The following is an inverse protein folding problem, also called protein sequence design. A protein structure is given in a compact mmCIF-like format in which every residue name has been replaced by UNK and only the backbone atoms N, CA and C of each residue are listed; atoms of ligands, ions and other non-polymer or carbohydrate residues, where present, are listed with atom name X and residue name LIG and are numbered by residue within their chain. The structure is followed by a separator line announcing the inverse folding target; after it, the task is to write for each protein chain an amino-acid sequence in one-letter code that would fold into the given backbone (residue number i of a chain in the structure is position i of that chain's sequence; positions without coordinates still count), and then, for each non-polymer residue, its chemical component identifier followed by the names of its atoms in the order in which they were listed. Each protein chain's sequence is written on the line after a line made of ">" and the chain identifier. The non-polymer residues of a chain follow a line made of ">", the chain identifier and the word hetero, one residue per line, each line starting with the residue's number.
data_IF_868038173822
#
_entry.id   IF_868038173822
#
_cell.length_a   1.000
_cell.length_b   1.000
_cell.length_c   1.000
_cell.angle_alpha   90.00
_cell.angle_beta   90.00
_cell.angle_gamma   90.00
#
_symmetry.space_group_name_H-M   'P 1'
#
loop_
_entity.id
_entity.type
_entity.pdbx_description
1 polymer ?
#
# COMPACT_ATOMS: atom_id res chain seq x y z
N UNK A 1 -4.43 -4.33 -28.77
CA UNK A 1 -3.82 -5.12 -29.22
C UNK A 1 -3.82 -6.53 -29.33
N UNK A 2 -4.66 -6.54 -28.21
CA UNK A 2 -5.45 -7.91 -28.43
C UNK A 2 -6.29 -8.60 -29.41
N UNK A 3 -6.90 -7.84 -29.97
CA UNK A 3 -8.03 -8.76 -31.25
C UNK A 3 -7.07 -9.06 -32.13
N UNK A 4 -5.71 -8.92 -32.05
CA UNK A 4 -4.61 -9.45 -32.77
C UNK A 4 -4.35 -10.71 -32.34
N UNK A 5 -4.17 -11.21 -31.18
CA UNK A 5 -3.95 -12.21 -30.57
C UNK A 5 -5.21 -13.03 -31.04
N UNK A 6 -6.74 -12.82 -30.45
CA UNK A 6 -7.49 -13.89 -30.77
C UNK A 6 -7.55 -13.90 -32.16
N UNK A 7 -7.41 -13.11 -33.11
CA UNK A 7 -7.83 -13.99 -34.59
C UNK A 7 -6.48 -14.58 -34.58
N UNK A 8 -5.10 -14.24 -34.05
CA UNK A 8 -4.20 -15.71 -34.12
C UNK A 8 -4.47 -16.58 -34.04
N UNK A 9 -5.18 -16.85 -32.91
CA UNK A 9 -5.39 -18.07 -32.09
C UNK A 9 -6.45 -18.40 -32.84
N UNK A 10 -7.67 -18.25 -33.30
CA UNK A 10 -8.69 -18.37 -34.05
C UNK A 10 -7.97 -19.06 -35.36
N UNK A 11 -6.88 -18.25 -35.77
CA UNK A 11 -6.60 -18.73 -37.34
C UNK A 11 -6.03 -20.33 -36.96
N UNK A 12 -4.94 -20.77 -35.72
CA UNK A 12 -4.44 -21.33 -35.43
C UNK A 12 -5.42 -22.78 -35.37
N UNK A 13 -6.69 -22.64 -34.62
CA UNK A 13 -7.32 -23.40 -34.33
C UNK A 13 -8.12 -24.17 -35.50
N UNK A 14 -8.70 -22.95 -36.28
CA UNK A 14 -8.85 -23.12 -37.97
C UNK A 14 -7.45 -23.79 -38.55
N UNK A 15 -7.00 -23.98 -38.69
CA UNK A 15 -5.31 -24.43 -38.86
C UNK A 15 -5.28 -26.02 -38.99
N UNK A 16 -5.70 -26.34 -37.02
CA UNK A 16 -5.59 -27.46 -36.60
C UNK A 16 -6.49 -28.39 -37.32
N UNK A 17 -7.65 -27.78 -37.27
CA UNK A 17 -8.42 -28.36 -37.87
C UNK A 17 -8.94 -28.80 -39.67
N UNK A 18 -7.87 -27.46 -40.47
CA UNK A 18 -7.86 -28.29 -41.71
C UNK A 18 -6.46 -29.04 -41.63
N UNK A 19 -5.74 -29.44 -40.82
CA UNK A 19 -4.83 -30.35 -40.78
C UNK A 19 -5.03 -31.75 -40.35
N UNK A 20 -6.08 -32.06 -39.90
CA UNK A 20 -6.62 -33.03 -39.16
C UNK A 20 -5.94 -33.39 -37.75
N UNK A 21 -5.89 -32.30 -37.37
CA UNK A 21 -5.17 -32.79 -36.15
C UNK A 21 -6.33 -32.91 -34.93
N UNK A 22 -5.83 -34.18 -34.22
CA UNK A 22 -7.40 -34.60 -33.74
C UNK A 22 -6.85 -35.26 -32.44
N UNK A 23 -7.45 -35.63 -31.06
CA UNK A 23 -6.84 -35.82 -30.13
C UNK A 23 -6.76 -37.60 -30.24
N UNK A 24 -6.98 -37.81 -31.31
CA UNK A 24 -6.42 -39.27 -32.01
C UNK A 24 -5.37 -39.68 -31.88
N UNK A 25 -4.19 -39.08 -31.94
CA UNK A 25 -2.35 -38.64 -31.74
C UNK A 25 -1.96 -38.38 -30.56
N UNK A 26 -0.93 -38.51 -29.96
CA UNK A 26 -0.28 -37.81 -28.47
C UNK A 26 -0.31 -36.62 -29.26
N UNK A 27 0.08 -36.08 -29.83
CA UNK A 27 0.42 -34.67 -30.18
C UNK A 27 -0.43 -33.93 -30.73
N UNK A 28 -1.52 -34.57 -31.31
CA UNK A 28 -2.28 -33.89 -31.58
C UNK A 28 -3.41 -33.34 -30.23
N UNK A 29 -3.87 -33.89 -29.27
CA UNK A 29 -4.02 -33.41 -27.84
C UNK A 29 -2.85 -32.76 -27.65
N UNK A 30 -1.74 -33.07 -27.27
CA UNK A 30 -0.95 -31.49 -26.73
C UNK A 30 -1.06 -30.45 -27.46
N UNK A 31 -1.29 -30.49 -28.93
CA UNK A 31 -1.45 -29.26 -29.21
C UNK A 31 -2.95 -28.23 -29.20
N UNK A 32 -3.97 -29.34 -29.75
CA UNK A 32 -5.34 -28.88 -29.09
C UNK A 32 -5.48 -27.93 -27.27
N UNK A 33 -4.49 -28.46 -26.53
CA UNK A 33 -4.28 -28.39 -24.94
C UNK A 33 -3.86 -26.76 -25.17
N UNK A 34 -3.00 -26.74 -25.39
CA UNK A 34 -1.79 -25.87 -26.04
C UNK A 34 -2.84 -24.49 -26.24
N UNK A 35 -3.62 -25.03 -27.59
CA UNK A 35 -4.14 -23.75 -27.92
C UNK A 35 -5.34 -22.88 -26.94
N UNK A 36 -5.93 -24.46 -26.32
CA UNK A 36 -7.37 -24.01 -25.21
C UNK A 36 -5.94 -22.45 -24.35
N UNK A 37 -5.69 -23.64 -23.68
CA UNK A 37 -4.55 -22.84 -22.62
C UNK A 37 -4.45 -21.45 -23.00
N UNK A 38 -3.60 -21.05 -24.09
CA UNK A 38 -3.30 -19.80 -24.63
C UNK A 38 -4.72 -18.91 -24.91
N UNK A 39 -6.06 -19.18 -25.45
CA UNK A 39 -7.27 -18.75 -25.41
C UNK A 39 -7.52 -18.00 -24.04
N UNK A 40 -7.71 -19.17 -22.98
CA UNK A 40 -7.94 -18.57 -21.59
C UNK A 40 -6.89 -17.98 -21.37
N UNK A 41 -5.58 -18.01 -21.42
CA UNK A 41 -4.34 -16.76 -21.13
C UNK A 41 -4.91 -15.61 -21.83
N UNK A 42 -5.52 -15.74 -22.88
CA UNK A 42 -5.90 -14.37 -23.67
C UNK A 42 -6.93 -13.80 -22.78
N UNK A 43 -7.81 -14.42 -22.77
CA UNK A 43 -8.96 -14.33 -21.75
C UNK A 43 -9.11 -13.44 -20.94
N UNK A 44 -7.93 -14.09 -19.89
CA UNK A 44 -7.56 -13.72 -18.30
C UNK A 44 -7.02 -11.70 -18.99
N UNK A 45 -5.52 -12.33 -19.97
CA UNK A 45 -5.40 -10.58 -20.01
C UNK A 45 -6.15 -9.67 -20.47
N UNK A 46 -7.42 -9.93 -21.30
CA UNK A 46 -8.39 -9.22 -21.33
C UNK A 46 -8.94 -8.52 -20.14
N UNK A 47 -8.98 -9.31 -19.41
CA UNK A 47 -9.94 -9.07 -18.08
C UNK A 47 -8.78 -8.16 -17.26
N UNK A 48 -7.58 -8.54 -16.93
CA UNK A 48 -6.87 -7.17 -16.69
C UNK A 48 -6.07 -6.32 -17.27
N UNK A 49 -6.46 -5.99 -18.31
CA UNK A 49 -6.27 -4.77 -19.37
C UNK A 49 -7.93 -3.80 -18.55
N UNK A 50 -9.15 -4.25 -19.09
CA UNK A 50 -10.05 -3.62 -18.39
C UNK A 50 -9.67 -3.36 -16.49
N UNK A 51 -8.94 -3.72 -15.78
CA UNK A 51 -8.95 -3.69 -14.35
C UNK A 51 -7.83 -2.66 -14.41
N UNK A 52 -7.22 -2.83 -15.34
CA UNK A 52 -6.00 -1.78 -15.51
C UNK A 52 -6.29 -0.01 -15.99
N UNK A 53 -7.16 -0.38 -17.11
CA UNK A 53 -7.97 1.37 -16.82
C UNK A 53 -9.24 1.39 -16.24
N UNK A 54 -9.82 0.24 -15.19
CA UNK A 54 -10.16 1.04 -14.05
C UNK A 54 -9.18 1.70 -12.57
N UNK A 55 -8.40 1.37 -12.96
CA UNK A 55 -7.33 1.82 -12.18
C UNK A 55 -6.58 2.67 -12.63
N UNK A 56 -6.44 2.83 -13.61
CA UNK A 56 -5.99 3.98 -14.17
C UNK A 56 -7.12 5.45 -13.75
N UNK A 57 -8.19 5.61 -14.19
CA UNK A 57 -9.52 5.86 -13.81
C UNK A 57 -9.59 6.59 -12.58
N UNK A 58 -9.20 5.52 -11.81
CA UNK A 58 -9.19 6.02 -10.04
C UNK A 58 -7.96 6.34 -9.61
N UNK A 59 -6.93 7.01 -10.19
CA UNK A 59 -5.82 7.33 -10.01
C UNK A 59 -5.72 8.83 -10.44
N UNK A 60 -6.19 9.06 -11.91
CA UNK A 60 -6.85 10.17 -12.18
C UNK A 60 -7.73 10.60 -11.48
N UNK A 61 -8.79 10.76 -10.94
CA UNK A 61 -9.45 10.91 -10.35
C UNK A 61 -9.44 11.38 -8.86
N UNK A 62 -7.76 10.60 -8.34
CA UNK A 62 -7.15 11.04 -6.45
C UNK A 62 -6.52 12.21 -7.32
N UNK A 63 -5.93 12.31 -8.79
CA UNK A 63 -4.70 13.47 -8.68
C UNK A 63 -5.77 14.74 -9.32
N UNK A 64 -7.06 14.72 -9.38
CA UNK A 64 -7.75 15.95 -9.83
C UNK A 64 -8.46 15.88 -8.40
N UNK A 65 -8.68 15.38 -7.32
CA UNK A 65 -8.82 15.16 -6.21
C UNK A 65 -8.08 16.21 -5.47
N UNK A 66 -6.57 15.51 -5.80
CA UNK A 66 -5.13 16.00 -4.58
C UNK A 66 -4.98 17.86 -5.54
N UNK A 67 -5.30 17.95 -6.52
CA UNK A 67 -5.55 19.68 -7.00
C UNK A 67 -6.07 19.86 -5.99
N UNK A 68 -6.98 19.82 -6.32
CA UNK A 68 -8.37 20.96 -5.75
C UNK A 68 -7.89 21.10 -4.12
N UNK A 69 -6.87 20.43 -3.47
CA UNK A 69 -6.82 20.48 -2.10
C UNK A 69 -5.68 21.46 -2.07
N UNK A 70 -4.30 20.89 -3.11
CA UNK A 70 -3.29 21.75 -3.14
C UNK A 70 -3.43 23.16 -3.46
N UNK A 71 -4.69 23.22 -4.47
CA UNK A 71 -4.96 24.90 -4.82
C UNK A 71 -5.71 25.72 -3.13
N UNK A 72 -6.51 24.86 -2.68
CA UNK A 72 -6.96 25.60 -1.39
C UNK A 72 -5.88 25.65 -0.16
N UNK A 73 -4.71 24.98 -0.09
CA UNK A 73 -3.92 24.77 0.88
C UNK A 73 -2.66 26.19 0.56
N UNK A 74 -2.27 25.88 -0.98
CA UNK A 74 -1.29 26.90 -1.33
C UNK A 74 -1.48 27.80 -2.58
N UNK A 75 -2.91 28.26 -2.18
CA UNK A 75 -3.92 29.42 -3.01
C UNK A 75 -2.60 30.90 -3.14
N UNK A 76 -1.47 30.72 -3.56
CA UNK A 76 -0.69 31.85 -3.77
C UNK A 76 1.05 31.85 -3.61
N UNK A 77 1.15 30.58 -3.30
CA UNK A 77 2.60 30.52 -2.71
C UNK A 77 3.20 29.72 -4.44
N UNK A 78 4.42 30.54 -4.70
CA UNK A 78 5.22 30.05 -5.46
C UNK A 78 6.26 28.68 -5.20
N UNK A 79 6.02 28.36 -4.18
CA UNK A 79 6.68 27.25 -3.46
C UNK A 79 5.95 25.69 -4.19
N UNK A 80 4.68 25.83 -4.73
CA UNK A 80 4.49 24.24 -5.43
C UNK A 80 4.97 23.69 -6.64
N UNK A 81 6.11 24.66 -7.07
CA UNK A 81 7.38 24.02 -7.56
C UNK A 81 8.37 24.49 -7.09
N UNK A 82 8.92 24.17 -5.65
CA UNK A 82 10.42 24.30 -5.03
C UNK A 82 10.91 23.13 -5.96
N UNK A 83 11.59 23.68 -7.55
CA UNK A 83 12.57 23.10 -8.11
C UNK A 83 13.34 22.73 -7.13
N UNK A 84 13.89 21.59 -6.70
CA UNK A 84 15.81 21.29 -5.73
C UNK A 84 16.42 22.40 -6.18
N UNK A 85 16.37 23.71 -5.33
CA UNK A 85 17.43 24.46 -5.92
C UNK A 85 18.69 23.64 -5.88
N UNK A 86 19.48 23.46 -6.83
CA UNK A 86 20.62 22.80 -7.05
C UNK A 86 22.04 23.84 -6.06
N UNK A 87 21.63 23.68 -4.69
CA UNK A 87 22.35 24.47 -3.65
C UNK A 87 24.00 23.99 -3.63
N UNK A 88 24.13 24.95 -4.92
CA UNK A 88 25.83 25.26 -4.96
C UNK A 88 25.41 26.44 -4.44
N UNK A 89 25.85 26.41 -2.77
CA UNK A 89 26.37 27.60 -2.02
C UNK A 89 26.63 26.97 -0.77
N UNK A 90 27.97 26.55 -0.48
CA UNK A 90 28.67 26.32 0.68
C UNK A 90 27.70 26.82 2.17
N UNK A 91 28.07 25.83 2.89
CA UNK A 91 28.00 25.44 3.97
C UNK A 91 27.38 23.94 5.13
N UNK A 92 27.79 22.95 4.32
CA UNK A 92 28.15 21.87 5.42
C UNK A 92 26.95 21.85 6.52
N UNK A 93 25.42 21.78 6.42
CA UNK A 93 24.86 20.71 7.36
C UNK A 93 23.77 19.70 6.53
N UNK A 94 24.61 18.72 6.48
CA UNK A 94 24.22 17.54 6.03
C UNK A 94 22.18 17.37 6.09
N UNK A 95 22.07 17.50 4.89
CA UNK A 95 20.51 16.63 4.63
C UNK A 95 20.25 15.47 4.68
N UNK A 96 19.79 14.55 5.73
CA UNK A 96 19.96 13.05 6.34
C UNK A 96 18.97 12.87 5.71
N UNK A 97 18.73 12.13 4.02
CA UNK A 97 18.07 11.57 3.48
C UNK A 97 17.71 10.44 4.75
N UNK A 98 16.65 10.94 4.89
CA UNK A 98 16.38 9.03 5.76
C UNK A 98 15.64 8.40 4.62
N UNK A 99 16.21 7.18 5.14
CA UNK A 99 15.93 6.27 4.50
C UNK A 99 14.57 5.45 5.04
N UNK A 100 13.30 5.69 4.46
CA UNK A 100 11.84 5.61 5.00
C UNK A 100 11.73 3.97 5.49
N UNK A 101 13.39 2.77 4.67
CA UNK A 101 13.19 1.53 4.41
C UNK A 101 13.88 1.40 6.16
N UNK A 102 14.54 1.75 6.56
CA UNK A 102 14.94 1.30 8.20
C UNK A 102 13.87 1.46 9.33
N UNK A 103 13.46 0.39 9.55
CA UNK A 103 12.10 0.05 10.56
C UNK A 103 12.98 0.84 12.38
N UNK A 104 13.89 1.64 11.90
CA UNK A 104 14.33 1.82 13.59
C UNK A 104 13.83 3.39 13.58
N UNK A 105 13.57 3.92 12.56
CA UNK A 105 12.34 5.19 12.52
C UNK A 105 10.92 5.16 12.72
N UNK A 106 10.37 4.20 13.07
CA UNK A 106 8.61 4.51 13.87
C UNK A 106 9.08 5.13 14.57
N UNK A 107 8.98 6.59 14.50
CA UNK A 107 8.74 7.84 15.30
C UNK A 107 7.82 7.28 16.58
N UNK A 108 8.63 6.12 17.99
CA UNK A 108 8.13 6.31 19.04
C UNK A 108 8.49 8.24 19.46
N UNK A 109 7.01 8.41 19.67
CA UNK A 109 6.86 9.57 20.44
C UNK A 109 7.52 9.78 21.82
N UNK A 110 8.38 10.37 21.50
CA UNK A 110 9.37 10.80 23.01
C UNK A 110 8.48 11.30 23.92
N UNK A 111 8.06 10.38 24.51
CA UNK A 111 7.07 10.46 25.35
C UNK A 111 7.27 12.22 26.28
N UNK A 112 6.46 13.33 25.85
CA UNK A 112 6.53 14.09 26.23
C UNK A 112 6.07 14.41 27.56
N UNK A 113 6.48 14.63 27.86
CA UNK A 113 6.62 14.89 29.94
C UNK A 113 5.13 15.73 30.19
N UNK A 114 4.26 14.97 30.75
CA UNK A 114 2.96 15.79 31.23
C UNK A 114 2.67 16.91 31.51
N UNK A 115 2.92 17.91 30.65
CA UNK A 115 2.48 18.74 29.81
C UNK A 115 1.71 18.92 29.47
N UNK A 116 0.85 18.27 28.39
CA UNK A 116 -0.13 18.16 27.28
C UNK A 116 -1.24 17.29 28.12
N UNK A 117 -1.17 16.76 28.85
CA UNK A 117 -2.60 16.08 29.00
C UNK A 117 -3.40 17.02 29.74
N UNK A 118 -4.43 16.79 29.68
CA UNK A 118 -6.22 17.60 29.66
C UNK A 118 -6.53 16.78 30.83
N UNK A 119 -6.98 15.58 30.45
CA UNK A 119 -8.43 14.82 30.99
C UNK A 119 -8.10 13.05 30.87
N UNK A 120 -8.09 12.73 31.95
CA UNK A 120 -7.69 10.93 32.24
C UNK A 120 -9.01 10.38 32.65
N UNK A 121 -9.30 9.02 31.84
CA UNK A 121 -10.46 8.14 31.96
C UNK A 121 -10.09 7.11 32.65
N UNK A 122 -10.64 6.84 33.62
CA UNK A 122 -9.89 5.49 34.12
C UNK A 122 -11.69 4.12 33.78
N UNK A 123 -11.18 2.54 33.22
CA UNK A 123 -12.10 2.39 32.95
C UNK A 123 -11.23 0.42 33.18
N UNK A 124 -12.38 -0.40 33.54
CA UNK A 124 -11.99 -1.46 33.75
C UNK A 124 -12.04 -2.77 32.27
N UNK A 125 -11.13 -3.18 32.04
CA UNK A 125 -11.07 -4.01 31.01
C UNK A 125 -11.97 -5.50 30.86
N UNK A 126 -12.92 -5.27 30.32
CA UNK A 126 -14.02 -6.80 30.21
C UNK A 126 -13.38 -8.06 30.13
N UNK A 127 -12.05 -8.37 29.58
CA UNK A 127 -11.61 -9.52 29.37
C UNK A 127 -10.91 -10.00 31.33
N UNK A 128 -9.83 -8.59 31.35
CA UNK A 128 -9.05 -9.75 32.73
C UNK A 128 -9.43 -8.63 33.96
N UNK A 129 -10.56 -7.73 34.20
CA UNK A 129 -10.83 -6.63 35.00
C UNK A 129 -9.58 -5.80 35.29
N UNK A 130 -8.32 -5.80 34.92
CA UNK A 130 -7.27 -4.97 34.87
C UNK A 130 -7.82 -3.38 34.85
N UNK A 131 -7.25 -2.15 35.60
CA UNK A 131 -7.47 -0.98 35.35
C UNK A 131 -7.07 -0.46 34.18
N UNK A 132 -7.73 0.22 33.67
CA UNK A 132 -6.66 0.81 31.86
C UNK A 132 -7.09 2.51 32.47
N UNK A 133 -5.67 2.97 32.20
CA UNK A 133 -6.11 4.32 31.92
C UNK A 133 -5.42 5.07 30.60
N UNK A 134 -6.93 5.88 30.09
CA UNK A 134 -6.61 6.57 29.25
C UNK A 134 -6.75 8.22 29.16
N UNK A 135 -5.22 8.47 29.18
CA UNK A 135 -4.89 10.08 29.04
C UNK A 135 -5.45 10.79 27.39
N UNK A 136 -6.14 12.00 27.74
CA UNK A 136 -6.70 12.62 26.18
C UNK A 136 -5.40 14.04 26.53
N UNK A 137 -4.78 14.64 25.51
CA UNK A 137 -4.42 15.54 25.57
C UNK A 137 -4.51 16.36 24.44
N UNK A 138 -3.93 17.67 24.34
CA UNK A 138 -3.92 18.47 23.09
C UNK A 138 -2.31 19.27 22.91
N UNK A 139 -2.03 18.83 21.81
CA UNK A 139 -0.46 19.43 21.40
C UNK A 139 -0.25 20.73 21.32
N UNK A 140 0.51 21.47 20.64
CA UNK A 140 0.38 23.35 20.83
C UNK A 140 0.22 23.92 19.47
N UNK A 141 -0.10 22.75 18.74
CA UNK A 141 -1.02 22.98 17.01
C UNK A 141 -2.21 22.82 16.92
N UNK A 142 -2.89 22.20 18.31
CA UNK A 142 -4.19 21.64 18.89
C UNK A 142 -4.74 20.26 17.63
N UNK A 143 -3.96 19.45 18.13
CA UNK A 143 -4.69 18.29 17.84
C UNK A 143 -4.49 17.32 19.19
N UNK A 144 -5.32 16.96 18.75
CA UNK A 144 -5.88 15.85 19.84
C UNK A 144 -5.22 14.74 20.01
N UNK A 145 -4.15 14.37 21.09
CA UNK A 145 -3.97 12.99 20.73
C UNK A 145 -4.18 11.74 22.72
N UNK A 146 -4.30 10.90 22.47
CA UNK A 146 -4.09 9.76 23.39
C UNK A 146 -3.19 8.98 23.67
N UNK A 147 -3.06 8.92 24.84
CA UNK A 147 -1.93 8.12 25.70
C UNK A 147 -2.44 7.31 26.71
N UNK A 148 -2.59 5.60 26.41
CA UNK A 148 -3.15 4.83 27.34
C UNK A 148 -1.48 4.13 28.16
N UNK A 149 -1.93 4.32 29.58
CA UNK A 149 -1.21 4.23 30.01
C UNK A 149 -1.13 2.64 30.68
N UNK A 150 0.17 1.64 30.45
CA UNK A 150 0.05 0.16 30.35
C UNK A 150 0.55 -0.26 31.85
N UNK A 151 -0.54 -0.15 32.73
CA UNK A 151 -0.27 -0.74 34.27
C UNK A 151 1.17 -1.98 34.32
N UNK A 152 1.83 -1.82 34.59
CA UNK A 152 3.36 -2.34 34.92
C UNK A 152 2.86 -3.62 35.36
N UNK A 153 2.06 -4.34 34.22
CA UNK A 153 2.37 -6.30 34.63
C UNK A 153 3.69 -6.85 34.65
N UNK A 154 4.92 -6.40 35.03
CA UNK A 154 6.11 -7.19 35.22
C UNK A 154 5.52 -8.13 35.93
N UNK A 155 4.74 -8.86 35.45
CA UNK A 155 4.73 -10.31 36.46
C UNK A 155 5.00 -11.82 35.54
N UNK A 156 6.27 -12.20 35.56
CA UNK A 156 6.40 -13.53 35.58
C UNK A 156 6.01 -14.09 33.74
N UNK A 157 7.13 -13.63 32.86
CA UNK A 157 7.53 -14.62 32.15
C UNK A 157 8.91 -15.70 32.42
N UNK A 158 8.39 -16.80 32.95
CA UNK A 158 9.70 -17.52 33.26
C UNK A 158 9.78 -18.16 31.78
N UNK A 159 11.22 -18.43 31.56
CA UNK A 159 11.63 -19.06 30.04
C UNK A 159 11.16 -20.13 29.69
N UNK A 160 10.20 -20.42 28.82
CA UNK A 160 9.99 -21.78 28.74
C UNK A 160 11.02 -22.40 28.17
N UNK A 161 11.71 -23.49 29.18
CA UNK A 161 13.20 -24.33 29.02
C UNK A 161 14.24 -23.78 28.75
N UNK A 162 15.74 -23.59 29.79
CA UNK A 162 16.56 -23.82 29.46
C UNK A 162 17.57 -25.86 29.69
N UNK A 163 17.69 -26.09 29.21
CA UNK A 163 18.80 -27.22 29.26
C UNK A 163 19.57 -27.08 30.41
#
# INVERSE_FOLDING_TARGET
>A
MMDSLANRIAYLRGLAEGMEISEKSAEGKIILELIDIIDDVCAQFHELETRVEEAEDYVEAIDEDLEDIELYLFDDDETLYETVGDCEDEEDEYAMYYDLDDDEDAHVYEGAGSDHLETTYEFACPSCHEMIFLHEGQDDEGYTHYVIEQSDCHAQTEPINPT
#
